data_IF_660532534537
#
_entry.id   IF_660532534537
#
_cell.length_a   1.000
_cell.length_b   1.000
_cell.length_c   1.000
_cell.angle_alpha   90.00
_cell.angle_beta   90.00
_cell.angle_gamma   90.00
#
_symmetry.space_group_name_H-M   'P 1'
#
loop_
_entity.id
_entity.type
_entity.pdbx_description
1 polymer ?
#
# COMPACT_ATOMS: atom_id res chain seq x y z
N UNK A 1 -5.88 12.05 13.59
CA UNK A 1 -5.78 10.83 14.51
C UNK A 1 -5.44 9.54 13.34
N UNK A 2 -4.82 8.39 13.57
CA UNK A 2 -4.90 7.21 13.67
C UNK A 2 -5.45 6.45 14.12
N UNK A 3 -6.42 5.31 13.74
CA UNK A 3 -7.00 4.22 14.20
C UNK A 3 -6.34 3.45 14.49
N UNK A 4 -7.17 2.42 15.54
CA UNK A 4 -6.01 1.25 16.05
C UNK A 4 -5.53 0.19 14.42
N UNK A 5 -6.56 -0.08 13.65
CA UNK A 5 -6.23 -0.86 12.69
C UNK A 5 -4.93 0.09 11.72
N UNK A 6 -5.00 1.26 11.44
CA UNK A 6 -3.86 1.75 10.85
C UNK A 6 -3.07 1.56 11.93
N UNK A 7 -2.68 1.93 12.97
CA UNK A 7 -1.56 1.86 13.91
C UNK A 7 -0.63 0.71 13.89
N UNK A 8 -1.87 -0.61 14.00
CA UNK A 8 -1.53 -2.13 14.01
C UNK A 8 -0.44 -2.24 12.78
N UNK A 9 -1.07 -1.78 11.52
CA UNK A 9 -0.53 -1.99 9.98
C UNK A 9 0.94 -0.93 9.73
N UNK A 10 0.83 -0.18 10.69
CA UNK A 10 1.70 0.75 10.48
C UNK A 10 3.09 0.00 11.42
N UNK A 11 2.70 -0.24 12.34
CA UNK A 11 3.79 -1.16 13.34
C UNK A 11 4.16 -2.21 12.56
N UNK A 12 3.28 -2.91 11.87
CA UNK A 12 3.89 -4.53 11.55
C UNK A 12 4.72 -3.94 9.86
N UNK A 13 4.18 -2.92 9.31
CA UNK A 13 4.93 -2.70 8.28
C UNK A 13 6.36 -2.06 8.45
N UNK A 14 6.60 -1.02 9.68
CA UNK A 14 7.66 -0.98 10.01
C UNK A 14 8.72 -2.01 10.39
N UNK A 15 8.47 -3.31 11.15
CA UNK A 15 8.89 -4.12 11.66
C UNK A 15 9.58 -5.17 10.18
N UNK A 16 8.62 -4.79 8.98
CA UNK A 16 9.49 -5.57 7.80
C UNK A 16 9.64 -4.62 6.76
N UNK A 17 10.57 -3.32 7.21
CA UNK A 17 11.77 -2.45 6.81
C UNK A 17 10.66 -1.59 5.86
N UNK A 18 9.50 -1.00 5.95
CA UNK A 18 8.91 0.13 5.25
C UNK A 18 9.92 1.37 5.52
N UNK A 19 10.03 2.04 4.32
CA UNK A 19 10.72 3.15 4.49
C UNK A 19 9.59 4.20 5.16
N UNK A 20 8.64 4.01 4.52
CA UNK A 20 7.77 5.39 5.58
C UNK A 20 6.41 5.01 5.25
N UNK A 21 5.21 5.97 5.12
CA UNK A 21 3.80 5.55 5.23
C UNK A 21 3.26 6.82 5.50
N UNK A 22 2.21 6.70 5.21
CA UNK A 22 0.61 7.86 4.90
C UNK A 22 -0.54 7.01 4.89
N UNK A 23 -1.56 7.49 6.13
CA UNK A 23 -2.64 7.56 6.09
C UNK A 23 -3.34 8.45 5.36
N UNK A 24 -4.43 8.18 4.57
CA UNK A 24 -5.40 8.69 3.54
C UNK A 24 -7.02 8.89 3.60
N UNK A 25 -7.26 9.96 3.57
CA UNK A 25 -8.75 10.08 4.25
C UNK A 25 -8.66 11.41 5.71
N UNK A 26 -9.95 11.36 6.26
CA UNK A 26 -10.14 12.21 7.34
C UNK A 26 -9.33 11.44 8.68
N UNK A 27 -9.13 10.35 8.21
CA UNK A 27 -8.00 9.14 9.95
C UNK A 27 -9.24 8.86 10.47
N UNK A 28 -8.97 7.89 11.87
CA UNK A 28 -9.83 7.26 12.40
C UNK A 28 -10.31 6.11 11.79
N UNK A 29 -11.50 5.41 12.32
CA UNK A 29 -12.33 3.88 12.21
C UNK A 29 -11.45 3.67 10.15
N UNK A 30 -11.59 4.13 9.21
CA UNK A 30 -11.80 3.73 8.00
C UNK A 30 -10.84 5.20 7.89
N UNK A 31 -10.51 4.75 5.81
CA UNK A 31 -9.63 5.13 5.13
C UNK A 31 -8.60 4.51 4.60
N UNK A 32 -7.37 4.96 3.68
CA UNK A 32 -6.88 4.20 3.42
C UNK A 32 -4.93 4.01 3.85
N UNK A 33 -4.50 3.24 3.59
CA UNK A 33 -2.83 3.55 4.18
C UNK A 33 -1.97 3.16 3.29
N UNK A 34 -0.96 3.95 2.45
CA UNK A 34 -0.17 3.65 1.49
C UNK A 34 1.23 3.80 2.32
N UNK A 35 1.97 2.67 1.85
CA UNK A 35 3.05 2.19 2.24
C UNK A 35 4.26 2.52 1.49
N UNK A 36 5.28 2.83 1.61
CA UNK A 36 6.56 2.75 0.79
C UNK A 36 7.30 1.65 1.29
N UNK A 37 7.54 0.87 0.41
CA UNK A 37 8.36 -0.61 0.49
C UNK A 37 10.00 0.01 0.15
N UNK A 38 10.91 -0.42 1.13
CA UNK A 38 12.00 0.02 1.46
C UNK A 38 12.87 -0.08 0.05
N UNK A 39 13.55 0.65 -0.37
CA UNK A 39 14.55 0.91 -1.84
C UNK A 39 15.57 -0.32 -1.53
N UNK A 40 14.94 -1.56 -2.40
CA UNK A 40 15.82 -2.68 -3.04
C UNK A 40 15.40 -2.69 -4.63
N UNK A 41 16.36 -2.98 -5.84
CA UNK A 41 16.00 -3.46 -7.02
C UNK A 41 15.84 -4.83 -6.69
N UNK A 42 15.81 -6.12 -5.64
CA UNK A 42 15.41 -7.06 -5.43
C UNK A 42 14.56 -7.31 -4.26
N UNK A 43 13.80 -6.25 -4.00
CA UNK A 43 12.77 -6.06 -2.51
C UNK A 43 11.69 -7.08 -2.54
N UNK A 44 11.79 -7.71 -1.96
CA UNK A 44 10.89 -9.16 -1.52
C UNK A 44 9.66 -8.13 -0.18
N UNK A 45 10.36 -6.63 -0.20
CA UNK A 45 9.67 -6.06 0.87
C UNK A 45 8.20 -5.64 0.60
N UNK A 46 8.01 -5.15 -0.73
CA UNK A 46 6.73 -5.05 -1.45
C UNK A 46 5.49 -6.61 -0.79
N UNK A 47 6.11 -7.44 -1.76
CA UNK A 47 5.51 -8.85 -1.51
C UNK A 47 5.01 -9.43 0.00
N UNK A 48 6.08 -8.98 0.84
CA UNK A 48 6.11 -9.03 1.71
C UNK A 48 5.00 -8.40 3.00
N UNK A 49 5.24 -6.84 2.69
CA UNK A 49 4.17 -6.50 3.05
C UNK A 49 2.78 -6.80 2.84
N UNK A 50 2.72 -6.74 1.67
CA UNK A 50 1.40 -7.45 0.95
C UNK A 50 0.98 -8.60 1.74
N UNK A 51 1.52 -10.01 1.92
CA UNK A 51 0.71 -10.75 2.73
C UNK A 51 0.65 -10.91 4.06
N UNK A 52 1.57 -9.72 4.64
CA UNK A 52 1.36 -9.53 6.27
C UNK A 52 0.31 -8.43 6.51
N UNK A 53 0.03 -7.84 5.66
CA UNK A 53 -1.16 -7.08 5.81
C UNK A 53 -2.66 -7.65 5.67
N UNK A 54 -2.47 -8.36 4.26
CA UNK A 54 -3.59 -8.73 3.89
C UNK A 54 -3.89 -10.17 5.21
N UNK A 55 -3.45 -10.74 6.01
CA UNK A 55 -3.21 -11.59 6.88
C UNK A 55 -3.90 -10.64 8.31
N UNK A 56 -3.24 -9.85 8.99
CA UNK A 56 -3.33 -8.81 9.73
C UNK A 56 -4.96 -8.78 10.06
N UNK A 57 -5.40 -8.23 9.01
CA UNK A 57 -6.75 -8.02 9.30
C UNK A 57 -7.57 -8.60 8.23
N UNK A 58 -8.71 -8.85 7.55
CA UNK A 58 -9.12 -9.44 6.38
C UNK A 58 -10.20 -8.43 5.75
N UNK A 59 -10.66 -7.29 6.88
CA UNK A 59 -10.96 -5.77 6.76
C UNK A 59 -10.09 -5.35 5.48
N UNK A 60 -8.56 -5.40 5.08
CA UNK A 60 -7.77 -4.87 4.53
C UNK A 60 -8.11 -5.39 3.00
N UNK A 61 -7.98 -4.61 1.77
CA UNK A 61 -7.71 -5.08 0.69
C UNK A 61 -6.68 -4.27 0.17
N UNK A 62 -5.94 -5.09 0.04
CA UNK A 62 -4.13 -4.63 -0.53
C UNK A 62 -4.06 -4.40 -1.77
N UNK A 63 -3.33 -3.60 -2.31
CA UNK A 63 -3.15 -3.39 -4.05
C UNK A 63 -1.42 -3.19 -3.65
N UNK A 64 -1.13 -3.63 -4.44
CA UNK A 64 0.87 -3.71 -4.51
C UNK A 64 0.66 -3.03 -5.52
N UNK A 65 1.60 -1.45 -5.59
CA UNK A 65 1.43 -0.09 -6.35
C UNK A 65 2.55 0.04 -6.90
N UNK A 66 3.11 0.30 -8.13
CA UNK A 66 4.67 0.89 -8.03
C UNK A 66 4.47 2.48 -8.92
N UNK A 67 5.16 3.41 -8.64
CA UNK A 67 5.25 4.74 -9.07
C UNK A 67 5.03 4.45 -10.85
N UNK A 68 4.14 5.02 -11.30
CA UNK A 68 3.95 5.03 -12.74
C UNK A 68 5.38 5.93 -13.71
N UNK A 69 6.32 5.56 -14.36
CA UNK A 69 7.05 6.27 -15.23
C UNK A 69 6.02 7.09 -16.98
N UNK A 70 5.46 6.73 -16.42
CA UNK A 70 4.14 7.04 -18.05
C UNK A 70 3.04 8.01 -17.71
N UNK A 71 2.62 9.21 -17.87
CA UNK A 71 1.45 9.83 -17.68
C UNK A 71 0.26 9.69 -18.81
N UNK A 72 -0.41 10.08 -19.03
CA UNK A 72 -1.82 9.95 -19.88
C UNK A 72 -1.65 9.21 -20.89
N UNK A 73 -1.68 7.81 -21.63
CA UNK A 73 -2.10 7.24 -23.20
C UNK A 73 -3.34 7.05 -23.32
N UNK A 74 -3.38 7.39 -24.49
CA UNK A 74 -4.58 7.10 -25.43
C UNK A 74 -4.51 5.97 -26.52
N UNK A 75 -5.66 4.91 -26.07
CA UNK A 75 -5.96 3.78 -26.67
C UNK A 75 -7.16 4.46 -27.56
N UNK A 76 -6.96 3.90 -29.04
CA UNK A 76 -8.12 3.98 -29.89
C UNK A 76 -8.56 2.07 -30.18
N UNK A 77 -9.30 1.98 -29.52
CA UNK A 77 -10.51 0.71 -29.70
C UNK A 77 -11.10 0.49 -31.12
N UNK A 78 -10.83 -0.37 -31.92
CA UNK A 78 -12.18 -0.45 -33.00
C UNK A 78 -13.75 -0.55 -32.39
N UNK A 79 -14.12 0.28 -33.54
CA UNK A 79 -15.29 0.22 -33.08
C UNK A 79 -16.13 -0.91 -33.75
N UNK A 80 -16.78 -1.53 -33.17
CA UNK A 80 -17.83 -3.04 -33.52
C UNK A 80 -19.04 -2.69 -34.49
#
# INVERSE_FOLDING_TARGET
>A
MVGPAHAAAIEEARRLGAAGWKVNGAGGSGGSLTLVAGSSATSATAPALARALGALDAGWTVLELAPSRVGVVVEELPMR
#
